data_IF_627042786553
#
_entry.id   IF_627042786553
#
_cell.length_a   1.000
_cell.length_b   1.000
_cell.length_c   1.000
_cell.angle_alpha   90.00
_cell.angle_beta   90.00
_cell.angle_gamma   90.00
#
_symmetry.space_group_name_H-M   'P 1'
#
loop_
_entity.id
_entity.type
_entity.pdbx_description
1 polymer ?
#
# COMPACT_ATOMS: atom_id res chain seq x y z
N UNK A 1 -20.89 -5.05 -2.61
CA UNK A 1 -21.28 -5.41 -1.24
C UNK A 1 -21.19 -4.22 -0.64
N UNK A 2 -22.10 -4.16 0.20
CA UNK A 2 -21.94 -2.47 1.05
C UNK A 2 -20.42 -2.52 1.73
N UNK A 3 -20.04 -1.26 1.61
CA UNK A 3 -18.52 -0.63 2.28
C UNK A 3 -17.58 -1.69 2.14
N UNK A 4 -16.63 -1.67 2.07
CA UNK A 4 -15.72 -2.25 2.20
C UNK A 4 -14.92 -1.11 3.43
N UNK A 5 -14.12 -1.81 4.49
CA UNK A 5 -13.49 -0.87 5.43
C UNK A 5 -12.62 0.14 5.01
N UNK A 6 -12.52 1.22 5.40
CA UNK A 6 -11.23 2.14 5.10
C UNK A 6 -10.23 1.35 4.85
N UNK A 7 -9.80 0.57 6.01
CA UNK A 7 -8.50 -0.58 6.34
C UNK A 7 -8.14 -1.15 5.16
N UNK A 8 -9.28 -2.07 4.53
CA UNK A 8 -9.63 -2.78 3.57
C UNK A 8 -9.18 -2.35 2.08
N UNK A 9 -9.80 -0.80 1.57
CA UNK A 9 -9.76 0.05 0.68
C UNK A 9 -8.03 0.58 0.41
N UNK A 10 -8.02 0.86 1.89
CA UNK A 10 -6.33 1.22 1.74
C UNK A 10 -5.17 -0.04 1.49
N UNK A 11 -5.38 -0.84 1.78
CA UNK A 11 -4.57 -2.24 1.69
C UNK A 11 -4.62 -2.14 0.69
N UNK A 12 -5.23 -2.77 0.00
CA UNK A 12 -6.03 -2.62 -1.49
C UNK A 12 -5.14 -2.00 -2.27
N UNK A 13 -5.42 -0.71 -2.01
CA UNK A 13 -4.56 0.52 -2.67
C UNK A 13 -3.03 0.01 -2.97
N UNK A 14 -2.50 0.41 -1.82
CA UNK A 14 -1.57 -0.01 -1.33
C UNK A 14 -0.61 -1.15 -2.16
N UNK A 15 -1.08 -2.35 -2.31
CA UNK A 15 -0.93 -3.16 -2.65
C UNK A 15 -0.87 -3.50 -4.45
N UNK A 16 -1.92 -2.32 -4.61
CA UNK A 16 -1.59 -2.42 -5.97
C UNK A 16 -0.84 -1.49 -6.65
N UNK A 17 -0.65 -0.72 -6.34
CA UNK A 17 0.45 0.07 -6.37
C UNK A 17 1.77 -0.34 -6.71
N UNK A 18 2.00 -1.21 -5.36
CA UNK A 18 3.19 -1.92 -4.92
C UNK A 18 3.20 -2.85 -6.27
N UNK A 19 2.55 -3.75 -6.75
CA UNK A 19 2.31 -4.54 -7.95
C UNK A 19 2.85 -3.88 -9.46
N UNK A 20 2.17 -2.66 -9.13
CA UNK A 20 2.33 -1.67 -10.81
C UNK A 20 3.66 -1.67 -10.62
N UNK A 21 4.71 -1.45 -9.61
CA UNK A 21 6.09 -0.47 -9.64
C UNK A 21 6.84 -1.42 -9.23
N UNK A 22 6.19 -2.69 -9.47
CA UNK A 22 7.53 -4.15 -9.37
C UNK A 22 7.89 -4.18 -7.97
N UNK A 23 7.35 -3.73 -7.46
CA UNK A 23 8.21 -3.18 -5.33
C UNK A 23 9.05 -2.18 -5.31
N UNK A 24 8.90 -0.86 -5.91
CA UNK A 24 9.40 -0.36 -5.54
C UNK A 24 8.83 0.62 -4.71
N UNK A 25 9.27 0.88 -3.53
CA UNK A 25 8.59 0.78 -2.52
C UNK A 25 8.92 2.66 -2.17
N UNK A 26 9.63 3.03 -2.62
CA UNK A 26 10.23 4.74 -2.77
C UNK A 26 8.88 5.40 -4.05
N UNK A 27 8.82 5.01 -5.19
CA UNK A 27 7.92 5.60 -5.85
C UNK A 27 6.38 5.10 -5.56
N UNK A 28 6.28 4.15 -5.23
CA UNK A 28 4.99 3.79 -4.42
C UNK A 28 4.66 4.99 -3.09
N UNK A 29 5.23 5.34 -2.84
CA UNK A 29 5.34 6.08 -1.69
C UNK A 29 5.06 7.29 -1.94
N UNK A 30 5.36 7.93 -3.42
CA UNK A 30 5.17 9.16 -4.25
C UNK A 30 3.87 8.89 -4.24
N UNK A 31 3.46 8.27 -5.20
CA UNK A 31 2.37 7.83 -5.94
C UNK A 31 0.85 7.62 -4.85
N UNK A 32 1.35 7.44 -3.81
CA UNK A 32 0.05 7.43 -2.76
C UNK A 32 0.08 8.81 -1.89
N UNK A 33 1.20 9.71 -2.13
CA UNK A 33 0.94 10.62 -1.35
C UNK A 33 1.47 11.13 0.02
N UNK A 34 2.53 9.93 0.41
CA UNK A 34 2.76 9.39 1.55
C UNK A 34 4.24 9.10 1.82
N UNK A 35 4.65 9.43 3.23
CA UNK A 35 6.34 8.92 3.29
C UNK A 35 6.55 7.50 3.01
N UNK A 36 7.73 7.42 2.83
CA UNK A 36 8.10 6.15 2.75
C UNK A 36 7.99 5.21 4.05
N UNK A 37 8.31 5.80 5.08
CA UNK A 37 8.30 5.38 6.53
C UNK A 37 6.96 4.78 6.79
N UNK A 38 5.65 6.03 6.38
CA UNK A 38 4.37 5.65 6.54
C UNK A 38 3.76 4.56 5.20
N UNK A 39 4.56 4.12 4.40
CA UNK A 39 4.24 2.79 3.55
C UNK A 39 5.26 1.65 4.38
N UNK A 40 6.06 1.74 4.81
CA UNK A 40 6.78 0.96 5.53
C UNK A 40 6.31 -0.15 6.77
N UNK A 41 5.69 0.88 7.45
CA UNK A 41 4.36 0.68 8.72
C UNK A 41 3.13 0.14 8.17
N UNK A 42 2.43 0.60 7.28
CA UNK A 42 1.04 0.45 6.32
C UNK A 42 1.53 -1.14 6.12
N UNK A 43 2.31 -1.66 4.99
CA UNK A 43 2.98 -2.90 4.99
C UNK A 43 2.91 -3.75 6.05
N UNK A 44 3.64 -3.26 7.33
CA UNK A 44 3.69 -4.57 8.22
C UNK A 44 2.57 -4.25 8.77
N UNK A 45 1.96 -3.38 9.21
CA UNK A 45 0.54 -3.23 9.64
C UNK A 45 -0.44 -4.26 8.54
N UNK A 46 -1.09 -4.22 7.73
CA UNK A 46 -1.74 -4.95 6.14
C UNK A 46 -1.17 -6.55 6.32
N UNK A 47 -0.20 -6.74 6.82
CA UNK A 47 0.88 -7.72 6.09
C UNK A 47 0.70 -7.93 4.53
N UNK A 48 1.00 -6.79 4.14
CA UNK A 48 1.52 -6.83 2.59
C UNK A 48 2.78 -7.73 2.01
N UNK A 49 2.43 -8.78 1.53
CA UNK A 49 3.30 -9.52 0.94
C UNK A 49 4.23 -8.64 -0.16
N UNK A 50 5.37 -8.22 0.14
CA UNK A 50 6.33 -8.16 -1.43
C UNK A 50 6.90 -8.73 -1.81
N UNK A 51 7.04 -9.24 -2.89
CA UNK A 51 7.87 -10.31 -4.14
C UNK A 51 9.04 -9.48 -4.34
#
# INVERSE_FOLDING_TARGET
>A
TIGSSLQEVEAELIRQTLQRLTGNRREAAAILGISVRSLQYKIKRYNIATK
#
